data_IF_098857108282
#
_entry.id   IF_098857108282
#
_cell.length_a   1.000
_cell.length_b   1.000
_cell.length_c   1.000
_cell.angle_alpha   90.00
_cell.angle_beta   90.00
_cell.angle_gamma   90.00
#
_symmetry.space_group_name_H-M   'P 1'
#
loop_
_entity.id
_entity.type
_entity.pdbx_description
1 polymer ?
#
# COMPACT_ATOMS: atom_id res chain seq x y z
N UNK A 1 -25.44 -4.04 -33.81
CA UNK A 1 -25.38 -2.46 -33.49
C UNK A 1 -27.04 -2.49 -33.02
N UNK A 2 -26.68 -3.02 -31.51
CA UNK A 2 -28.17 -2.59 -30.47
C UNK A 2 -27.83 -4.17 -29.11
N UNK A 3 -26.66 -3.46 -28.62
CA UNK A 3 -26.64 -4.41 -27.24
C UNK A 3 -26.05 -3.67 -26.37
N UNK A 4 -25.62 -1.82 -26.59
CA UNK A 4 -25.23 -1.44 -25.49
C UNK A 4 -26.37 -0.34 -24.35
N UNK A 5 -27.72 -0.46 -24.92
CA UNK A 5 -28.76 0.09 -23.92
C UNK A 5 -29.05 -0.63 -22.86
N UNK A 6 -29.18 -2.10 -22.11
CA UNK A 6 -29.12 -2.67 -21.15
C UNK A 6 -28.30 -2.29 -20.33
N UNK A 7 -27.02 -1.84 -20.45
CA UNK A 7 -25.68 -1.86 -19.75
C UNK A 7 -25.60 -0.39 -19.21
N UNK A 8 -26.27 1.02 -19.83
CA UNK A 8 -26.50 2.05 -19.02
C UNK A 8 -27.12 2.34 -18.50
N UNK A 9 -28.70 1.69 -17.99
CA UNK A 9 -29.55 1.95 -17.64
C UNK A 9 -29.17 1.69 -15.66
N UNK A 10 -28.31 0.38 -15.82
CA UNK A 10 -27.45 0.44 -14.73
C UNK A 10 -26.61 1.28 -14.19
N UNK A 11 -25.55 1.76 -14.79
CA UNK A 11 -24.77 2.69 -15.01
C UNK A 11 -25.38 3.62 -14.34
N UNK A 12 -26.71 4.24 -14.73
CA UNK A 12 -27.02 5.48 -14.58
C UNK A 12 -27.79 5.52 -13.15
N UNK A 13 -28.16 4.33 -12.76
CA UNK A 13 -29.18 3.94 -11.95
C UNK A 13 -27.96 4.17 -10.57
N UNK A 14 -26.27 3.38 -10.68
CA UNK A 14 -25.69 3.78 -9.85
C UNK A 14 -24.73 4.65 -9.62
N UNK A 15 -24.81 5.68 -11.17
CA UNK A 15 -24.33 7.15 -10.96
C UNK A 15 -25.32 8.05 -9.92
N UNK A 16 -26.68 7.75 -10.83
CA UNK A 16 -27.63 8.46 -9.39
C UNK A 16 -27.00 7.64 -7.50
N UNK A 17 -27.40 6.38 -7.88
CA UNK A 17 -27.28 6.28 -6.18
C UNK A 17 -26.07 6.95 -5.85
N UNK A 18 -24.81 6.62 -6.20
CA UNK A 18 -23.55 7.61 -5.81
C UNK A 18 -23.79 9.29 -5.87
N UNK A 19 -24.42 9.74 -6.41
CA UNK A 19 -24.72 11.04 -6.83
C UNK A 19 -25.40 11.30 -5.22
N UNK A 20 -26.48 10.35 -4.99
CA UNK A 20 -27.62 10.77 -3.95
C UNK A 20 -27.07 10.08 -2.53
N UNK A 21 -26.13 9.24 -2.52
CA UNK A 21 -25.24 8.84 -1.10
C UNK A 21 -24.23 9.87 -0.67
N UNK A 22 -23.82 10.48 -1.90
CA UNK A 22 -22.22 11.08 -1.93
C UNK A 22 -22.63 12.78 -1.62
N UNK A 23 -23.87 12.94 -1.92
CA UNK A 23 -24.32 14.39 -1.93
C UNK A 23 -23.40 15.36 -2.66
N UNK A 24 -22.77 14.70 -3.80
CA UNK A 24 -22.13 14.82 -4.41
C UNK A 24 -22.41 16.59 -5.10
N UNK A 25 -21.42 17.19 -5.08
CA UNK A 25 -20.54 18.85 -5.31
C UNK A 25 -20.83 19.02 -6.85
N UNK A 26 -19.69 18.23 -7.18
CA UNK A 26 -19.49 17.84 -8.29
C UNK A 26 -19.12 16.46 -9.35
N UNK A 27 -19.48 16.32 -10.61
CA UNK A 27 -19.06 15.00 -11.18
C UNK A 27 -18.71 15.28 -12.25
N UNK A 28 -17.10 15.18 -12.82
CA UNK A 28 -16.69 15.00 -14.23
C UNK A 28 -17.19 14.72 -14.80
N UNK A 29 -18.06 15.41 -16.27
CA UNK A 29 -18.26 14.81 -17.66
C UNK A 29 -17.22 15.33 -18.37
N UNK A 30 -16.83 14.39 -19.20
CA UNK A 30 -16.28 13.89 -20.38
C UNK A 30 -17.15 14.10 -21.61
N UNK A 31 -16.90 14.81 -22.96
CA UNK A 31 -18.02 14.82 -23.84
C UNK A 31 -19.55 14.88 -23.48
N UNK A 32 -19.92 15.42 -22.08
CA UNK A 32 -21.05 15.94 -21.55
C UNK A 32 -22.09 14.61 -21.14
N UNK A 33 -21.11 13.63 -20.98
CA UNK A 33 -21.27 12.19 -20.70
C UNK A 33 -20.42 12.09 -18.92
N UNK A 34 -21.00 11.30 -17.52
CA UNK A 34 -20.40 11.21 -16.17
C UNK A 34 -19.47 10.41 -16.25
N UNK A 35 -19.75 9.19 -17.14
CA UNK A 35 -18.84 7.83 -16.93
C UNK A 35 -17.87 7.91 -18.61
N UNK A 36 -16.48 8.16 -17.94
CA UNK A 36 -15.51 7.74 -19.14
C UNK A 36 -15.38 6.35 -18.99
N UNK A 37 -14.82 6.03 -20.01
CA UNK A 37 -14.79 4.75 -21.20
C UNK A 37 -13.09 4.69 -21.12
N UNK A 38 -12.52 3.70 -19.96
CA UNK A 38 -10.71 3.45 -19.91
C UNK A 38 -10.48 2.62 -21.08
N UNK A 39 -11.38 1.73 -21.26
CA UNK A 39 -11.41 0.28 -21.81
C UNK A 39 -12.65 -0.41 -21.79
N UNK A 40 -12.93 -1.56 -22.94
CA UNK A 40 -13.85 -2.11 -23.50
C UNK A 40 -15.00 -2.29 -22.55
N UNK A 41 -14.05 -2.68 -21.13
CA UNK A 41 -14.37 -3.44 -20.17
C UNK A 41 -14.44 -2.93 -18.71
N UNK A 42 -14.15 -1.56 -18.66
CA UNK A 42 -13.46 -0.68 -17.94
C UNK A 42 -14.23 0.38 -18.08
N UNK A 43 -14.90 1.48 -16.53
CA UNK A 43 -15.38 2.33 -17.27
C UNK A 43 -15.22 2.75 -15.45
N UNK A 44 -14.72 4.60 -15.53
CA UNK A 44 -14.14 5.58 -14.84
C UNK A 44 -15.32 6.41 -14.08
N UNK A 45 -15.62 6.78 -12.95
CA UNK A 45 -16.37 7.81 -12.64
C UNK A 45 -15.73 8.51 -11.53
N UNK A 46 -15.13 10.30 -11.93
CA UNK A 46 -14.99 11.04 -10.73
C UNK A 46 -15.64 11.36 -10.57
N UNK A 47 -15.85 11.93 -8.98
CA UNK A 47 -16.75 12.07 -7.93
C UNK A 47 -16.14 13.49 -6.88
N UNK A 48 -16.74 14.59 -6.99
CA UNK A 48 -16.08 15.54 -5.45
C UNK A 48 -17.32 16.36 -5.24
N UNK A 49 -17.08 16.37 -3.90
CA UNK A 49 -18.11 16.88 -2.72
C UNK A 49 -18.43 17.17 -1.92
N UNK A 50 -17.90 16.23 -0.91
CA UNK A 50 -17.74 15.84 0.19
C UNK A 50 -17.22 16.21 0.65
N UNK A 51 -17.01 16.81 2.36
CA UNK A 51 -16.34 17.90 3.04
C UNK A 51 -15.32 16.28 3.12
N UNK A 52 -14.25 17.11 3.37
CA UNK A 52 -12.80 16.54 3.80
C UNK A 52 -12.51 15.35 2.77
N UNK A 53 -13.20 14.75 1.98
CA UNK A 53 -12.61 13.91 0.44
C UNK A 53 -12.38 15.18 -0.71
N UNK A 54 -11.36 14.74 -0.69
CA UNK A 54 -10.81 15.61 -2.23
C UNK A 54 -11.44 15.03 -3.72
N UNK A 55 -11.31 13.95 -3.91
CA UNK A 55 -11.88 13.55 -4.47
C UNK A 55 -12.20 11.51 -4.52
N UNK A 56 -13.21 11.23 -5.24
CA UNK A 56 -13.47 10.00 -5.07
C UNK A 56 -13.44 9.26 -6.88
N UNK A 57 -12.90 8.16 -7.10
CA UNK A 57 -12.80 7.96 -7.89
C UNK A 57 -12.99 6.13 -7.91
N UNK A 58 -14.96 6.13 -8.53
CA UNK A 58 -15.14 4.40 -8.92
C UNK A 58 -15.09 4.19 -10.11
N UNK A 59 -13.81 2.68 -10.25
CA UNK A 59 -13.96 2.18 -11.04
C UNK A 59 -14.59 0.88 -10.96
N UNK A 60 -15.56 0.63 -12.25
CA UNK A 60 -16.25 -0.04 -12.59
C UNK A 60 -15.43 -1.20 -13.93
N UNK A 61 -15.01 -2.56 -13.07
CA UNK A 61 -14.45 -3.49 -14.32
C UNK A 61 -15.30 -4.62 -14.19
N UNK A 62 -15.89 -4.78 -15.51
CA UNK A 62 -16.88 -5.61 -16.06
C UNK A 62 -16.43 -6.35 -16.39
N UNK A 63 -16.81 -7.76 -16.17
CA UNK A 63 -16.42 -9.07 -17.57
C UNK A 63 -15.86 -9.11 -18.54
N UNK A 64 -14.85 -9.14 -19.21
CA UNK A 64 -14.23 -9.47 -20.52
C UNK A 64 -15.20 -9.86 -21.31
N UNK A 65 -15.78 -9.08 -22.49
CA UNK A 65 -16.97 -10.06 -23.27
C UNK A 65 -16.71 -9.80 -24.72
N UNK A 66 -15.73 -8.98 -24.81
CA UNK A 66 -15.48 -8.64 -25.91
C UNK A 66 -14.69 -9.64 -26.83
N UNK A 67 -13.92 -10.53 -26.52
CA UNK A 67 -13.06 -11.44 -26.63
C UNK A 67 -13.26 -12.63 -27.02
N UNK A 68 -13.49 -13.45 -27.46
CA UNK A 68 -13.53 -15.41 -27.70
C UNK A 68 -12.91 -16.06 -26.91
N UNK A 69 -11.36 -15.39 -26.69
CA UNK A 69 -10.73 -16.38 -25.53
C UNK A 69 -11.00 -16.34 -24.24
N UNK A 70 -11.55 -14.65 -24.10
CA UNK A 70 -12.04 -14.29 -22.59
C UNK A 70 -13.19 -14.98 -22.16
N UNK A 71 -14.25 -15.13 -22.81
CA UNK A 71 -15.30 -16.10 -23.36
C UNK A 71 -15.05 -17.07 -22.87
N UNK A 72 -14.19 -17.81 -23.78
CA UNK A 72 -14.08 -19.52 -23.41
C UNK A 72 -13.13 -19.45 -21.94
N UNK A 73 -12.30 -18.46 -21.70
CA UNK A 73 -11.41 -18.56 -20.09
C UNK A 73 -12.06 -18.84 -19.27
N UNK A 74 -13.36 -17.98 -18.74
CA UNK A 74 -14.31 -17.50 -18.08
C UNK A 74 -15.80 -18.62 -17.85
N UNK A 75 -15.58 -19.52 -19.05
CA UNK A 75 -16.33 -21.42 -18.99
C UNK A 75 -15.22 -22.46 -17.77
N UNK A 76 -14.13 -21.85 -17.67
CA UNK A 76 -12.81 -22.41 -16.79
C UNK A 76 -12.74 -21.57 -15.44
N UNK A 77 -12.86 -20.28 -15.13
CA UNK A 77 -12.92 -19.10 -14.30
C UNK A 77 -13.61 -18.68 -14.31
N UNK A 78 -15.21 -18.12 -13.95
CA UNK A 78 -15.44 -17.21 -13.83
C UNK A 78 -15.50 -16.50 -12.86
N UNK A 79 -16.11 -14.78 -12.96
CA UNK A 79 -14.86 -14.04 -12.82
C UNK A 79 -16.41 -12.63 -12.60
N UNK A 80 -16.49 -12.30 -11.83
CA UNK A 80 -17.41 -11.20 -11.16
C UNK A 80 -17.60 -9.82 -11.41
N UNK A 81 -18.14 -8.83 -12.54
CA UNK A 81 -17.86 -7.97 -12.20
C UNK A 81 -17.65 -7.26 -11.23
N UNK A 82 -16.40 -5.91 -10.88
CA UNK A 82 -16.09 -5.29 -9.63
C UNK A 82 -16.21 -4.44 -9.65
N UNK A 83 -16.58 -3.41 -8.94
CA UNK A 83 -17.00 -1.82 -8.54
C UNK A 83 -15.55 -1.64 -7.27
N UNK A 84 -15.24 -0.83 -7.79
CA UNK A 84 -13.41 -0.37 -6.77
C UNK A 84 -13.89 1.04 -6.34
N UNK A 85 -14.46 1.75 -5.00
CA UNK A 85 -14.18 3.22 -4.87
C UNK A 85 -13.26 3.25 -4.42
N UNK A 86 -12.11 4.42 -5.41
CA UNK A 86 -11.03 5.13 -4.32
C UNK A 86 -11.30 6.56 -4.00
N UNK A 87 -11.23 6.49 -2.27
CA UNK A 87 -11.21 7.74 -1.91
C UNK A 87 -9.88 8.30 -1.78
N UNK A 88 -10.08 9.88 -2.08
CA UNK A 88 -8.59 10.37 -2.09
C UNK A 88 -9.32 11.75 -0.75
N UNK A 89 -8.34 10.95 0.42
CA UNK A 89 -9.07 11.68 1.80
C UNK A 89 -8.19 13.22 1.73
N UNK A 90 -8.21 14.52 2.26
CA UNK A 90 -7.73 15.81 2.14
C UNK A 90 -6.19 15.49 3.21
N UNK A 91 -5.23 15.49 2.90
CA UNK A 91 -4.25 15.42 4.02
C UNK A 91 -4.20 15.83 5.54
N UNK A 92 -4.57 17.47 5.60
CA UNK A 92 -4.60 18.06 5.99
C UNK A 92 -5.80 17.41 7.50
N UNK A 93 -6.96 16.98 6.88
CA UNK A 93 -7.89 15.76 7.54
C UNK A 93 -7.53 14.67 8.12
N UNK A 94 -7.05 14.01 8.26
CA UNK A 94 -7.15 12.87 8.52
C UNK A 94 -5.49 12.32 8.92
N UNK A 95 -5.81 11.64 10.08
CA UNK A 95 -4.32 10.71 11.06
C UNK A 95 -4.46 9.57 10.47
N UNK A 96 -3.04 9.14 9.89
CA UNK A 96 -2.55 8.48 9.18
C UNK A 96 -2.67 7.12 9.78
N UNK A 97 -3.92 6.11 9.23
CA UNK A 97 -3.72 5.25 9.65
C UNK A 97 -3.75 4.12 8.22
N UNK A 98 -3.70 2.52 8.81
CA UNK A 98 -3.70 1.15 8.20
C UNK A 98 -4.79 0.22 8.41
N UNK A 99 -5.68 -0.23 7.96
CA UNK A 99 -7.11 -0.61 8.33
C UNK A 99 -7.37 -1.87 7.05
N UNK A 100 -7.92 -2.72 7.49
CA UNK A 100 -8.10 -3.76 6.38
C UNK A 100 -10.02 -4.46 7.27
N UNK A 101 -10.81 -4.88 6.33
CA UNK A 101 -11.73 -5.24 6.63
C UNK A 101 -11.98 -6.73 5.51
N UNK A 102 -12.14 -7.49 5.45
CA UNK A 102 -11.90 -8.76 3.92
C UNK A 102 -12.45 -9.90 3.85
N UNK A 103 -12.78 -10.37 3.56
CA UNK A 103 -12.76 -12.16 3.85
C UNK A 103 -11.73 -12.73 4.28
N UNK A 104 -11.35 -13.81 4.79
CA UNK A 104 -10.27 -14.20 5.40
C UNK A 104 -9.11 -14.36 4.36
N UNK A 105 -9.49 -15.01 3.32
CA UNK A 105 -9.22 -15.49 2.32
C UNK A 105 -8.43 -14.22 1.48
N UNK A 106 -8.84 -13.34 0.94
CA UNK A 106 -9.22 -11.94 0.10
C UNK A 106 -7.69 -11.37 1.56
N UNK A 107 -8.18 -11.00 2.73
CA UNK A 107 -7.19 -10.63 3.25
C UNK A 107 -5.81 -10.86 3.65
N UNK A 108 -5.22 -12.58 3.45
CA UNK A 108 -4.44 -13.17 3.58
C UNK A 108 -3.61 -12.94 2.15
N UNK A 109 -4.83 -12.66 0.88
CA UNK A 109 -3.59 -12.20 -0.39
C UNK A 109 -3.67 -10.79 -0.16
N UNK A 110 -3.68 -9.67 0.13
CA UNK A 110 -3.57 -8.76 0.41
C UNK A 110 -2.44 -8.21 1.15
N UNK A 111 -2.47 -8.94 2.31
CA UNK A 111 -1.39 -8.74 2.93
C UNK A 111 0.24 -9.09 2.31
N UNK A 112 -0.16 -10.35 1.33
CA UNK A 112 1.31 -10.44 0.39
C UNK A 112 1.23 -9.13 -0.64
N UNK A 113 0.82 -8.43 -1.09
CA UNK A 113 0.36 -7.93 -2.55
C UNK A 113 0.66 -6.65 -1.81
N UNK A 114 0.35 -5.92 -0.66
CA UNK A 114 0.59 -4.61 -0.10
C UNK A 114 1.38 -4.68 1.04
N UNK A 115 2.51 -3.70 1.27
CA UNK A 115 3.71 -4.10 1.95
C UNK A 115 2.85 -2.93 3.44
N UNK A 116 2.14 -2.22 2.79
CA UNK A 116 1.84 -1.34 4.26
C UNK A 116 0.89 -2.17 5.09
N UNK A 117 0.29 -2.98 4.77
CA UNK A 117 -0.58 -4.29 5.28
C UNK A 117 0.66 -5.37 5.98
N UNK A 118 1.74 -5.65 5.57
CA UNK A 118 2.85 -6.66 5.82
C UNK A 118 3.59 -6.22 6.91
N UNK A 119 3.51 -4.82 6.93
CA UNK A 119 4.71 -4.33 8.07
C UNK A 119 3.87 -3.36 9.29
N UNK A 120 2.88 -3.23 9.11
CA UNK A 120 2.08 -2.06 9.98
C UNK A 120 0.62 -3.14 10.57
N UNK A 121 0.31 -4.11 9.70
CA UNK A 121 -1.00 -4.65 10.25
C UNK A 121 -0.85 -5.67 10.79
N UNK A 122 -1.66 -5.78 12.05
CA UNK A 122 -2.34 -7.20 12.79
C UNK A 122 -3.80 -7.78 12.44
N UNK A 123 -3.27 -8.91 12.61
CA UNK A 123 -4.45 -9.33 12.47
C UNK A 123 -5.55 -9.61 13.83
N UNK A 124 -6.95 -9.28 13.94
CA UNK A 124 -7.95 -9.18 15.04
C UNK A 124 -8.86 -10.08 15.09
N UNK A 125 -9.02 -10.88 16.18
CA UNK A 125 -10.34 -12.01 16.30
C UNK A 125 -11.57 -12.17 16.30
N UNK A 126 -11.93 -10.30 16.80
CA UNK A 126 -12.74 -9.59 16.70
C UNK A 126 -13.52 -8.46 17.19
N UNK A 127 -13.56 -7.02 16.27
CA UNK A 127 -13.46 -6.10 17.27
C UNK A 127 -14.44 -5.57 18.33
N UNK A 128 -15.59 -6.31 18.20
CA UNK A 128 -16.87 -6.28 18.61
C UNK A 128 -16.90 -7.08 20.10
N UNK A 129 -16.00 -6.93 21.15
CA UNK A 129 -15.72 -8.10 22.34
C UNK A 129 -16.56 -9.53 22.20
N UNK A 130 -16.42 -10.43 22.25
CA UNK A 130 -17.12 -11.84 22.69
C UNK A 130 -18.80 -11.57 22.23
N UNK A 131 -19.35 -10.87 21.85
CA UNK A 131 -20.98 -10.66 21.13
C UNK A 131 -20.48 -11.24 19.89
N UNK A 132 -21.46 -12.29 19.74
CA UNK A 132 -22.25 -13.40 18.86
C UNK A 132 -22.21 -12.69 17.63
N UNK A 133 -22.32 -11.01 17.46
CA UNK A 133 -22.80 -10.79 15.97
C UNK A 133 -21.77 -10.66 14.98
N UNK A 134 -20.40 -10.86 15.28
CA UNK A 134 -18.87 -10.92 14.36
C UNK A 134 -19.65 -11.69 13.66
N UNK A 135 -19.08 -12.23 12.13
CA UNK A 135 -19.17 -13.51 11.55
C UNK A 135 -17.65 -14.08 11.20
N UNK A 136 -17.53 -14.29 12.50
CA UNK A 136 -15.59 -14.82 12.82
C UNK A 136 -14.82 -15.39 11.36
N UNK A 137 -15.73 -16.50 10.92
CA UNK A 137 -15.54 -17.18 10.13
C UNK A 137 -15.46 -16.66 8.57
N UNK A 138 -15.82 -15.56 8.49
CA UNK A 138 -15.86 -15.12 6.91
C UNK A 138 -14.84 -13.85 7.16
N UNK A 139 -14.92 -13.21 7.67
CA UNK A 139 -14.25 -11.76 7.60
C UNK A 139 -12.97 -11.69 8.72
N UNK A 140 -11.81 -11.28 8.04
CA UNK A 140 -10.80 -11.06 9.05
C UNK A 140 -10.50 -9.20 8.83
N UNK A 141 -9.86 -9.07 10.43
CA UNK A 141 -10.26 -7.78 10.64
C UNK A 141 -8.77 -7.52 10.51
N UNK A 142 -7.70 -6.44 9.53
CA UNK A 142 -6.17 -5.89 9.72
C UNK A 142 -6.00 -4.75 10.28
N UNK A 143 -5.49 -4.66 11.03
CA UNK A 143 -5.06 -3.10 11.21
C UNK A 143 -4.01 -2.78 12.67
N UNK A 144 -3.06 -1.80 12.05
CA UNK A 144 -2.01 -1.26 13.27
C UNK A 144 -2.63 -1.56 14.81
N UNK A 145 -3.68 -1.15 15.22
CA UNK A 145 -3.82 -1.61 16.51
C UNK A 145 -5.17 -2.18 16.80
N UNK A 146 -5.84 -2.42 18.58
CA UNK A 146 -7.04 -2.99 18.40
C UNK A 146 -8.27 -1.66 18.15
N UNK A 147 -7.89 -0.70 19.11
CA UNK A 147 -8.19 0.32 19.22
C UNK A 147 -8.61 0.98 18.32
N UNK A 148 -8.20 1.25 17.27
CA UNK A 148 -8.17 1.38 16.22
C UNK A 148 -9.20 0.93 15.06
N UNK A 149 -9.45 -0.35 15.46
CA UNK A 149 -10.43 -1.23 14.83
C UNK A 149 -11.98 -0.82 15.32
N UNK A 150 -11.86 -0.87 16.93
CA UNK A 150 -13.38 -0.31 17.62
C UNK A 150 -13.36 0.82 16.92
N UNK A 151 -12.89 1.53 17.51
CA UNK A 151 -12.76 3.50 16.84
C UNK A 151 -13.51 3.48 15.28
N UNK A 152 -13.32 2.47 14.31
CA UNK A 152 -13.71 2.87 12.95
C UNK A 152 -14.69 1.70 12.74
N UNK A 153 -15.08 0.81 13.84
CA UNK A 153 -15.98 0.01 13.59
C UNK A 153 -17.14 0.11 14.91
N UNK A 154 -17.70 0.78 15.04
CA UNK A 154 -17.94 1.40 16.15
C UNK A 154 -19.27 -0.35 16.10
N UNK A 155 -20.64 -0.42 16.96
CA UNK A 155 -21.46 -1.10 17.11
C UNK A 155 -22.42 -1.45 16.01
N UNK A 156 -22.82 0.00 15.69
CA UNK A 156 -23.80 0.42 14.80
C UNK A 156 -23.55 0.50 13.45
N UNK A 157 -22.30 0.35 13.20
CA UNK A 157 -21.47 0.09 11.64
C UNK A 157 -21.51 -1.28 11.20
N UNK A 158 -20.93 -1.88 12.48
CA UNK A 158 -21.20 -3.52 12.66
C UNK A 158 -22.23 -4.04 12.20
N UNK A 159 -23.26 -3.66 13.09
CA UNK A 159 -25.08 -4.19 12.73
C UNK A 159 -25.71 -3.74 11.49
N UNK A 160 -25.06 -3.13 10.88
CA UNK A 160 -25.67 -2.36 9.58
C UNK A 160 -25.01 -2.95 8.60
N UNK A 161 -23.78 -3.05 8.27
CA UNK A 161 -22.82 -3.68 7.49
C UNK A 161 -22.09 -4.89 7.43
N UNK A 162 -21.73 -5.73 8.68
CA UNK A 162 -21.29 -6.47 8.66
C UNK A 162 -22.02 -7.56 9.77
N UNK A 163 -23.39 -7.27 10.27
CA UNK A 163 -24.17 -8.55 10.73
C UNK A 163 -24.41 -9.88 10.05
N UNK A 164 -24.93 -10.97 10.66
CA UNK A 164 -24.97 -12.27 9.97
C UNK A 164 -26.76 -11.96 9.32
N UNK A 165 -27.37 -10.73 9.54
CA UNK A 165 -28.34 -10.40 8.58
C UNK A 165 -28.41 -9.49 7.47
N UNK A 166 -27.26 -8.92 7.57
CA UNK A 166 -26.20 -7.82 6.69
C UNK A 166 -26.13 -9.03 5.88
N UNK A 167 -25.48 -9.60 6.34
CA UNK A 167 -24.25 -10.49 5.66
C UNK A 167 -25.03 -11.14 4.64
N UNK A 168 -26.23 -11.80 5.17
CA UNK A 168 -27.01 -12.85 4.57
C UNK A 168 -27.79 -11.79 2.48
N UNK A 169 -28.24 -11.14 3.37
CA UNK A 169 -28.52 -9.69 2.19
C UNK A 169 -27.14 -8.87 0.91
N UNK A 170 -26.33 -9.03 1.85
CA UNK A 170 -25.52 -7.88 0.80
C UNK A 170 -23.76 -8.39 1.22
N UNK A 171 -23.52 -9.03 1.94
CA UNK A 171 -22.03 -9.45 2.67
C UNK A 171 -21.10 -10.16 1.28
N UNK A 172 -22.23 -11.05 0.39
CA UNK A 172 -21.31 -12.27 -0.39
C UNK A 172 -21.05 -10.72 -1.48
N UNK A 173 -21.26 -9.84 -1.76
CA UNK A 173 -20.57 -8.59 -2.60
C UNK A 173 -19.58 -7.85 -2.04
N UNK A 174 -19.28 -7.66 -0.78
CA UNK A 174 -18.23 -7.07 -0.18
C UNK A 174 -17.28 -7.71 -0.45
N UNK A 175 -16.31 -7.15 -1.29
CA UNK A 175 -14.79 -8.15 -1.39
C UNK A 175 -14.00 -7.76 -0.32
N UNK A 176 -13.58 -6.08 0.04
CA UNK A 176 -12.80 -5.60 0.73
C UNK A 176 -13.12 -3.96 1.33
N UNK A 177 -12.87 -3.89 2.47
CA UNK A 177 -13.06 -2.05 2.93
C UNK A 177 -11.28 -1.74 3.31
N UNK A 178 -10.55 -1.42 2.79
CA UNK A 178 -9.19 -0.80 2.70
C UNK A 178 -8.94 0.35 2.85
N UNK A 179 -8.29 0.81 3.79
CA UNK A 179 -7.72 1.97 4.60
C UNK A 179 -6.11 1.73 4.48
N UNK A 180 -4.94 3.19 3.21
CA UNK A 180 -4.22 3.10 3.00
C UNK A 180 -3.49 4.32 3.28
N UNK A 181 -2.18 4.61 3.69
CA UNK A 181 -1.48 5.73 3.98
C UNK A 181 -0.54 6.09 3.00
N UNK A 182 -0.07 5.48 1.88
CA UNK A 182 0.71 4.90 1.41
C UNK A 182 0.48 6.62 0.13
N UNK A 183 -0.32 7.02 -0.18
CA UNK A 183 -0.40 8.45 -0.78
C UNK A 183 -0.80 9.67 0.47
N UNK A 184 -0.30 9.75 1.58
CA UNK A 184 -0.32 11.13 2.17
C UNK A 184 1.02 12.25 2.04
N UNK A 185 0.96 13.04 1.86
CA UNK A 185 1.52 14.08 1.81
C UNK A 185 2.43 14.76 3.23
N UNK A 186 3.83 14.54 3.25
CA UNK A 186 4.28 14.62 5.09
C UNK A 186 3.65 15.34 5.47
N UNK A 187 3.49 16.52 5.44
CA UNK A 187 3.31 17.55 5.67
C UNK A 187 1.70 17.94 6.05
N UNK A 188 1.15 18.47 7.12
CA UNK A 188 -0.64 18.86 7.17
C UNK A 188 -1.36 17.32 8.68
N UNK A 189 -1.68 17.97 9.67
CA UNK A 189 -2.00 17.22 10.80
C UNK A 189 -3.34 18.24 11.12
N UNK A 190 -4.33 18.23 10.74
CA UNK A 190 -5.37 18.21 11.86
C UNK A 190 -6.75 18.25 10.83
N UNK A 191 -6.64 16.68 11.78
CA UNK A 191 -7.83 15.96 11.30
C UNK A 191 -9.01 16.06 12.12
N UNK A 192 -10.08 15.51 11.53
CA UNK A 192 -11.86 15.98 12.20
C UNK A 192 -11.93 14.43 12.98
N UNK A 193 -11.49 13.64 11.50
CA UNK A 193 -11.55 12.34 12.65
C UNK A 193 -9.87 11.91 13.30
N UNK A 194 -10.31 12.31 14.52
CA UNK A 194 -9.13 11.64 15.55
C UNK A 194 -9.15 10.17 15.87
N UNK A 195 -8.60 9.84 15.96
CA UNK A 195 -7.80 8.89 17.13
C UNK A 195 -8.42 8.75 18.15
N UNK A 196 -8.66 7.87 18.58
CA UNK A 196 -8.46 7.77 20.17
C UNK A 196 -6.90 8.16 20.82
N UNK A 197 -6.40 8.59 21.83
CA UNK A 197 -5.23 9.18 22.10
C UNK A 197 -4.48 7.77 22.66
N UNK A 198 -5.16 6.57 23.03
CA UNK A 198 -4.76 5.10 23.22
C UNK A 198 -4.16 4.79 21.48
N UNK A 199 -5.05 4.61 20.47
CA UNK A 199 -5.15 3.78 19.33
C UNK A 199 -3.59 5.10 18.76
N UNK A 200 -3.69 6.15 18.74
CA UNK A 200 -2.67 7.07 18.23
C UNK A 200 -1.32 6.80 18.75
N UNK A 201 -1.24 7.02 20.31
CA UNK A 201 0.36 6.62 20.67
C UNK A 201 0.76 5.30 19.91
N UNK A 202 -0.14 3.95 20.12
CA UNK A 202 -0.29 2.50 19.91
C UNK A 202 0.21 3.02 18.26
N UNK A 203 -0.32 3.42 17.63
CA UNK A 203 0.07 3.17 16.25
C UNK A 203 1.56 4.29 15.72
N UNK A 204 1.30 5.25 16.22
CA UNK A 204 2.72 5.91 16.34
C UNK A 204 4.33 5.35 16.30
N UNK A 205 3.83 4.58 17.72
CA UNK A 205 5.22 3.61 18.66
C UNK A 205 5.68 2.38 17.35
N UNK A 206 4.37 1.98 16.44
CA UNK A 206 4.69 0.61 15.83
C UNK A 206 5.19 1.49 14.39
N UNK A 207 4.66 2.12 13.77
CA UNK A 207 5.38 3.00 12.87
C UNK A 207 6.63 3.54 12.97
N UNK A 208 7.28 3.94 14.33
CA UNK A 208 8.44 4.23 14.46
C UNK A 208 9.06 3.30 14.43
N UNK A 209 8.86 2.16 15.07
CA UNK A 209 9.67 1.08 15.28
C UNK A 209 10.07 0.19 13.89
N UNK A 210 8.76 0.28 12.59
CA UNK A 210 8.69 -0.03 11.50
C UNK A 210 9.75 1.08 10.66
N UNK A 211 9.99 2.25 10.80
CA UNK A 211 10.72 3.36 10.17
C UNK A 211 11.70 2.63 10.75
N UNK A 212 12.27 2.76 11.88
CA UNK A 212 13.90 2.15 12.43
C UNK A 212 14.13 1.10 11.73
N UNK A 213 13.61 0.02 11.49
CA UNK A 213 13.73 -1.54 11.04
C UNK A 213 14.11 -0.87 9.59
N UNK A 214 13.49 -0.39 8.77
CA UNK A 214 13.96 -0.27 7.58
C UNK A 214 15.16 1.20 7.37
N UNK A 215 15.35 1.97 8.42
CA UNK A 215 16.18 2.57 8.39
C UNK A 215 17.93 1.72 8.79
N UNK A 216 17.27 0.76 9.37
CA UNK A 216 18.55 -0.03 9.94
C UNK A 216 19.22 -1.23 8.80
N UNK A 217 18.16 -1.66 8.01
CA UNK A 217 18.05 -2.56 6.68
C UNK A 217 19.22 -1.57 5.92
N UNK A 218 18.53 -0.08 5.47
CA UNK A 218 19.15 0.81 4.40
C UNK A 218 20.74 0.90 5.07
N UNK A 219 20.76 1.04 6.17
CA UNK A 219 22.07 1.39 6.26
C UNK A 219 23.08 0.09 6.25
N UNK A 220 22.74 -1.46 7.08
CA UNK A 220 23.44 -2.64 6.54
C UNK A 220 23.39 -2.82 4.95
N UNK A 221 22.37 -1.97 4.19
CA UNK A 221 22.35 -2.41 2.46
C UNK A 221 23.69 -1.75 2.11
N UNK A 222 23.72 -0.52 2.41
CA UNK A 222 24.74 0.71 2.05
C UNK A 222 26.35 0.00 2.60
N UNK A 223 26.17 -0.50 3.99
CA UNK A 223 27.86 -1.01 4.01
C UNK A 223 27.97 -2.24 3.22
N UNK A 224 26.98 -3.32 3.16
CA UNK A 224 27.46 -4.27 2.22
C UNK A 224 27.42 -3.98 0.78
N UNK A 225 26.95 -2.83 0.44
CA UNK A 225 27.55 -2.72 -1.18
C UNK A 225 28.80 -1.92 -1.22
N UNK A 226 28.81 -0.62 -0.10
CA UNK A 226 30.44 -0.64 -0.13
C UNK A 226 31.73 -1.61 0.27
N UNK A 227 31.01 -2.72 0.93
CA UNK A 227 32.33 -4.11 1.33
C UNK A 227 32.43 -5.10 -0.04
N UNK A 228 31.30 -4.91 -0.65
CA UNK A 228 31.36 -5.18 -1.94
C UNK A 228 31.98 -4.96 -2.73
N UNK A 229 32.24 -3.37 -3.44
CA UNK A 229 32.46 -2.57 -4.06
C UNK A 229 34.24 -2.51 -3.82
N UNK A 230 34.48 -2.79 -2.36
CA UNK A 230 35.73 -2.80 -2.07
C UNK A 230 36.83 -4.28 -2.32
N UNK A 231 35.46 -5.16 -2.37
CA UNK A 231 36.24 -6.77 -2.92
C UNK A 231 36.51 -6.69 -4.20
N UNK A 232 35.71 -6.26 -5.08
CA UNK A 232 35.51 -6.31 -6.53
C UNK A 232 36.77 -5.29 -7.12
N UNK A 233 36.98 -4.26 -6.56
CA UNK A 233 38.49 -3.44 -6.57
C UNK A 233 39.59 -4.14 -6.58
N UNK A 234 39.64 -4.71 -5.47
CA UNK A 234 40.53 -5.62 -5.01
C UNK A 234 41.05 -6.77 -5.52
N UNK A 235 40.01 -7.36 -6.26
CA UNK A 235 40.04 -8.92 -7.19
C UNK A 235 40.51 -8.02 -8.45
N UNK A 236 39.94 -7.28 -9.29
CA UNK A 236 40.11 -6.38 -10.51
C UNK A 236 41.63 -5.99 -10.56
N UNK A 237 41.89 -5.16 -9.28
CA UNK A 237 43.77 -5.44 -8.99
C UNK A 237 44.40 -6.19 -8.99
N UNK A 238 44.18 -7.38 -8.48
CA UNK A 238 44.98 -8.89 -8.19
C UNK A 238 45.27 -9.01 -9.88
N UNK A 239 43.98 -9.24 -10.66
CA UNK A 239 43.82 -9.78 -11.67
C UNK A 239 44.30 -9.13 -12.84
N UNK A 240 44.87 -7.66 -12.58
CA UNK A 240 45.40 -6.34 -13.42
C UNK A 240 46.87 -6.57 -12.99
N UNK A 241 47.32 -7.10 -11.48
CA UNK A 241 48.64 -7.33 -10.97
C UNK A 241 49.13 -8.78 -11.84
N UNK A 242 48.39 -9.45 -11.57
CA UNK A 242 48.57 -11.32 -12.53
C UNK A 242 49.25 -11.05 -14.05
N UNK A 243 48.19 -10.02 -14.81
CA UNK A 243 48.33 -9.09 -16.10
C UNK A 243 49.67 -8.66 -16.20
N UNK A 244 50.68 -7.97 -15.26
CA UNK A 244 51.41 -7.50 -15.12
C UNK A 244 53.18 -7.72 -15.23
N UNK A 245 54.00 -7.10 -16.35
CA UNK A 245 55.24 -7.69 -16.48
C UNK A 245 56.18 -7.71 -15.31
N UNK A 246 57.33 -8.75 -15.16
CA UNK A 246 58.23 -8.91 -14.05
C UNK A 246 58.80 -7.46 -13.50
N UNK A 247 58.93 -6.62 -14.55
CA UNK A 247 60.06 -5.54 -14.34
C UNK A 247 59.00 -4.29 -13.72
N UNK A 248 57.73 -3.94 -13.98
CA UNK A 248 56.33 -3.50 -13.46
C UNK A 248 56.02 -3.73 -11.93
N UNK A 249 56.43 -5.23 -11.62
CA UNK A 249 56.41 -5.32 -10.23
C UNK A 249 57.60 -5.05 -9.09
N UNK A 250 58.74 -5.29 -9.76
CA UNK A 250 59.45 -4.40 -8.82
C UNK A 250 59.34 -2.46 -8.47
N UNK A 251 58.75 -1.96 -9.49
CA UNK A 251 58.25 0.04 -9.31
C UNK A 251 57.67 -0.12 -8.36
N UNK A 252 56.40 -1.27 -8.90
CA UNK A 252 55.57 -1.06 -7.18
C UNK A 252 55.85 -1.40 -5.92
N UNK A 253 56.71 -2.72 -5.74
CA UNK A 253 57.09 -3.15 -4.29
C UNK A 253 58.04 -1.35 -3.62
N UNK A 254 58.27 -1.15 -4.71
CA UNK A 254 59.63 -0.15 -4.04
C UNK A 254 58.70 0.91 -3.79
N UNK A 255 57.73 1.49 -4.39
CA UNK A 255 56.28 2.50 -4.10
C UNK A 255 55.73 2.22 -3.35
N UNK A 256 55.33 1.23 -2.75
CA UNK A 256 54.88 0.53 -1.75
C UNK A 256 55.64 0.46 -0.30
N UNK A 257 56.65 0.11 -0.47
CA UNK A 257 57.65 0.30 0.08
C UNK A 257 57.49 1.66 1.14
N UNK A 258 58.03 2.78 0.29
CA UNK A 258 58.02 4.31 0.61
C UNK A 258 56.84 4.56 1.03
N UNK A 259 55.35 4.35 0.34
CA UNK A 259 54.39 4.35 1.22
C UNK A 259 54.03 3.98 2.74
N UNK A 260 53.93 3.03 2.55
CA UNK A 260 54.25 1.93 3.81
C UNK A 260 54.96 3.01 5.18
N UNK A 261 56.15 3.08 4.80
CA UNK A 261 57.29 4.19 5.70
C UNK A 261 56.96 5.73 5.56
N UNK A 262 56.01 6.29 4.66
CA UNK A 262 55.11 7.68 5.04
C UNK A 262 53.87 6.98 6.21
N UNK A 263 53.27 6.26 5.94
CA UNK A 263 51.95 6.25 6.68
C UNK A 263 52.47 5.72 8.36
N UNK A 264 53.50 4.82 7.98
CA UNK A 264 54.09 4.60 9.85
C UNK A 264 54.81 5.60 9.96
N UNK A 265 55.54 6.59 9.48
CA UNK A 265 55.96 7.66 9.78
C UNK A 265 55.14 8.91 10.26
N UNK A 266 53.69 8.87 9.86
CA UNK A 266 52.57 9.48 9.82
C UNK A 266 51.61 9.68 10.98
N UNK A 267 51.74 8.03 11.32
CA UNK A 267 51.44 7.82 12.71
C UNK A 267 51.68 7.74 13.97
N UNK A 268 53.01 7.73 13.69
CA UNK A 268 53.98 8.28 14.77
C UNK A 268 54.39 9.45 15.18
N UNK A 269 53.87 10.78 14.44
CA UNK A 269 53.82 12.03 14.37
C UNK A 269 52.59 12.46 15.24
N UNK A 270 51.23 11.46 14.85
CA UNK A 270 50.05 11.67 15.26
C UNK A 270 49.85 11.28 16.62
N UNK A 271 50.43 10.34 17.01
CA UNK A 271 50.70 9.44 18.09
C UNK A 271 51.80 10.30 19.31
N UNK A 272 52.24 11.57 19.07
CA UNK A 272 53.71 12.04 19.86
C UNK A 272 52.24 13.28 19.82
N UNK A 273 51.22 14.03 19.32
CA UNK A 273 50.77 14.98 19.05
C UNK A 273 49.40 15.28 20.27
N UNK A 274 49.55 13.58 20.83
CA UNK A 274 48.42 13.58 22.01
C UNK A 274 49.19 13.53 23.53
#
# INVERSE_FOLDING_TARGET
>A
LTASVPCTWWLEGLVAAMLCLWRVVYVATWGGTPLMKESPSEWKLYLSGRQHCQCAMATLALRKRQDLYSYLWYLVSPEDDKLTIDVTMNPENMEKMVFLVAPTKTARAMVKEKKDLEHLATTFDSPVGSNRRWPMYKFAVLGETWDLANDLMPETVVDSLLSEKAYAKYGKYLEHIYFSDDNADPEHKVGHLRLSSSAKAKSDAIRAKVEAAAFKETLSSRQEAIWRKKAEKKEAEREAEANLSKEAIRKREVKERKQQLKKSQAKMKISKLK
#
